data_IF_122442626766
#
_entry.id   IF_122442626766
#
_cell.length_a   1.000
_cell.length_b   1.000
_cell.length_c   1.000
_cell.angle_alpha   90.00
_cell.angle_beta   90.00
_cell.angle_gamma   90.00
#
_symmetry.space_group_name_H-M   'P 1'
#
loop_
_entity.id
_entity.type
_entity.pdbx_description
1 polymer ?
#
# COMPACT_ATOMS: atom_id res chain seq x y z
N UNK A 1 -13.16 -17.17 -7.49
CA UNK A 1 -11.47 -17.69 -7.53
C UNK A 1 -11.28 -17.99 -6.56
N UNK A 2 -10.30 -18.80 -5.69
CA UNK A 2 -9.83 -18.98 -5.09
C UNK A 2 -8.51 -19.69 -5.50
N UNK A 3 -6.85 -18.88 -4.78
CA UNK A 3 -5.83 -19.44 -4.99
C UNK A 3 -5.55 -20.19 -3.74
N UNK A 4 -5.37 -21.04 -4.14
CA UNK A 4 -4.93 -21.57 -2.12
C UNK A 4 -3.13 -21.72 -1.93
N UNK A 5 -2.60 -21.42 -3.03
CA UNK A 5 -0.92 -21.03 -3.03
C UNK A 5 -0.81 -19.76 -2.04
N UNK A 6 -1.71 -18.60 -2.49
CA UNK A 6 -1.61 -17.27 -1.95
C UNK A 6 -2.16 -17.36 -0.58
N UNK A 7 -0.72 -17.05 0.30
CA UNK A 7 -0.56 -17.25 1.83
C UNK A 7 -0.78 -16.02 2.46
N UNK A 8 -0.57 -14.57 1.99
CA UNK A 8 -0.32 -13.73 2.54
C UNK A 8 -0.61 -12.68 1.74
N UNK A 9 -0.99 -11.23 1.83
CA UNK A 9 -0.31 -10.00 1.06
C UNK A 9 -0.08 -8.84 1.55
N UNK A 10 1.17 -8.09 1.32
CA UNK A 10 1.01 -6.82 1.23
C UNK A 10 0.60 -5.74 0.02
N UNK A 11 -0.24 -5.03 0.58
CA UNK A 11 -0.58 -4.36 -0.37
C UNK A 11 -0.59 -2.68 -0.34
N UNK A 12 0.32 -1.82 -1.16
CA UNK A 12 0.29 -0.56 -1.13
C UNK A 12 -0.40 0.14 -1.92
N UNK A 13 -1.11 1.44 -1.26
CA UNK A 13 -2.44 2.29 -2.21
C UNK A 13 -3.09 1.65 -2.81
N UNK A 14 -4.13 0.55 -2.47
CA UNK A 14 -4.79 -0.12 -3.26
C UNK A 14 -6.13 0.79 -3.83
N UNK A 15 -6.03 0.71 -4.94
CA UNK A 15 -7.22 1.89 -6.36
C UNK A 15 -8.69 0.94 -6.18
N UNK A 16 -9.36 1.87 -6.72
CA UNK A 16 -10.62 1.47 -6.84
C UNK A 16 -11.68 -0.04 -6.43
N UNK A 17 -11.67 0.52 -5.38
CA UNK A 17 -12.29 0.35 -4.21
C UNK A 17 -13.60 -0.03 -3.88
N UNK A 18 -14.42 1.25 -4.85
CA UNK A 18 -16.17 0.94 -5.47
C UNK A 18 -16.15 -0.41 -6.18
N UNK A 19 -15.45 -0.91 -6.58
CA UNK A 19 -15.88 -2.15 -7.70
C UNK A 19 -15.91 -3.55 -6.73
N UNK A 20 -15.50 -3.44 -5.61
CA UNK A 20 -15.54 -4.93 -4.34
C UNK A 20 -16.51 -4.72 -3.94
N UNK A 21 -17.03 -6.26 -4.10
CA UNK A 21 -18.39 -6.59 -2.70
C UNK A 21 -17.46 -6.53 -1.51
N UNK A 22 -17.94 -5.69 -0.56
CA UNK A 22 -17.47 -6.25 0.75
C UNK A 22 -17.44 -7.39 1.34
N UNK A 23 -18.37 -7.99 1.49
CA UNK A 23 -18.41 -9.60 1.56
C UNK A 23 -17.58 -10.41 1.04
N UNK A 24 -17.36 -10.05 0.03
CA UNK A 24 -16.01 -10.61 -0.92
C UNK A 24 -14.77 -10.67 -0.09
N UNK A 25 -14.34 -9.13 0.19
CA UNK A 25 -13.28 -8.57 1.09
C UNK A 25 -13.54 -9.53 2.47
N UNK A 26 -14.41 -9.32 3.03
CA UNK A 26 -14.61 -10.05 4.21
C UNK A 26 -14.31 -11.47 4.43
N UNK A 27 -15.07 -12.04 2.68
CA UNK A 27 -14.22 -13.68 3.13
C UNK A 27 -12.91 -13.95 3.30
N UNK A 28 -12.07 -12.69 2.86
CA UNK A 28 -10.50 -13.04 2.35
C UNK A 28 -9.84 -13.60 4.00
N UNK A 29 -9.48 -14.77 3.99
CA UNK A 29 -9.07 -15.36 5.19
C UNK A 29 -7.87 -15.65 5.41
N UNK A 30 -6.32 -15.01 4.14
CA UNK A 30 -5.51 -14.73 4.53
C UNK A 30 -4.56 -13.80 5.34
N UNK A 31 -3.66 -13.65 6.14
CA UNK A 31 -3.33 -12.34 6.91
C UNK A 31 -2.84 -11.12 5.47
N UNK A 32 -3.28 -10.04 5.60
CA UNK A 32 -2.90 -8.82 4.68
C UNK A 32 -2.33 -7.98 5.67
N UNK A 33 -1.33 -7.41 5.12
CA UNK A 33 -0.91 -6.21 5.14
C UNK A 33 -1.07 -4.67 4.59
N UNK A 34 -1.83 -3.66 4.48
CA UNK A 34 -1.97 -2.37 3.90
C UNK A 34 -1.51 -1.30 4.47
N UNK A 35 -0.78 -1.17 3.67
CA UNK A 35 0.19 0.64 3.45
C UNK A 35 -0.52 1.62 2.76
N UNK A 36 -0.51 2.82 3.53
CA UNK A 36 -1.41 3.97 2.43
C UNK A 36 -0.62 5.13 2.15
N UNK A 37 -0.60 5.87 1.73
CA UNK A 37 -0.22 7.36 1.25
C UNK A 37 -1.31 8.11 1.98
N UNK A 38 -0.65 8.39 3.14
CA UNK A 38 -1.55 9.71 4.38
C UNK A 38 -2.32 10.17 3.17
N UNK A 39 -2.10 11.26 1.92
CA UNK A 39 -2.48 12.32 1.35
C UNK A 39 -2.40 11.72 -0.44
N UNK A 40 -3.28 10.76 -0.48
CA UNK A 40 -3.30 10.53 -1.68
C UNK A 40 -3.98 11.35 -2.35
N UNK A 41 -3.67 12.23 -3.23
CA UNK A 41 -4.36 13.45 -4.20
C UNK A 41 -5.22 12.56 -5.30
N UNK A 42 -4.80 11.42 -5.77
CA UNK A 42 -5.05 10.19 -7.00
C UNK A 42 -6.02 9.06 -6.70
N UNK A 43 -5.87 8.45 -5.59
CA UNK A 43 -6.96 8.01 -5.11
C UNK A 43 -6.95 8.09 -3.70
N UNK A 44 -7.97 8.62 -3.53
CA UNK A 44 -8.34 9.35 -1.99
C UNK A 44 -8.27 8.22 -1.22
N UNK A 45 -7.97 8.33 -0.18
CA UNK A 45 -7.19 7.53 1.39
C UNK A 45 -8.33 6.57 1.64
N UNK A 46 -9.43 7.93 1.56
CA UNK A 46 -10.66 7.31 2.85
C UNK A 46 -12.36 6.60 2.17
N UNK A 47 -11.30 6.56 0.58
CA UNK A 47 -12.68 6.11 -0.42
C UNK A 47 -12.38 4.89 -1.12
N UNK A 48 -10.58 4.41 -0.86
CA UNK A 48 -9.52 3.10 -1.15
C UNK A 48 -9.24 2.48 0.08
N UNK A 49 -7.76 3.26 0.25
CA UNK A 49 -7.33 1.81 1.05
C UNK A 49 -8.11 1.96 2.35
N UNK A 50 -8.92 3.03 3.13
CA UNK A 50 -9.45 3.18 4.36
C UNK A 50 -11.09 1.71 4.21
N UNK A 51 -11.65 1.80 3.02
CA UNK A 51 -12.43 0.92 2.72
C UNK A 51 -12.07 -0.92 2.56
N UNK A 52 -10.69 -0.38 2.28
CA UNK A 52 -10.19 -2.53 1.77
C UNK A 52 -9.74 -2.31 3.91
N UNK A 53 -9.69 -1.32 4.17
CA UNK A 53 -8.51 -1.77 5.85
C UNK A 53 -10.27 -2.31 6.67
N UNK A 54 -11.53 -1.61 6.36
CA UNK A 54 -13.06 -1.66 7.23
C UNK A 54 -13.47 -3.23 6.77
N UNK A 55 -13.29 -3.98 6.10
CA UNK A 55 -13.63 -4.78 5.23
C UNK A 55 -12.86 -6.34 5.16
N UNK A 56 -11.66 -5.69 5.37
CA UNK A 56 -10.39 -7.21 4.82
C UNK A 56 -10.25 -7.44 6.58
N UNK A 57 -10.89 -8.36 7.11
CA UNK A 57 -10.88 -8.80 8.51
C UNK A 57 -9.94 -9.49 9.54
N UNK A 58 -8.71 -9.89 8.75
CA UNK A 58 -7.25 -10.26 9.11
C UNK A 58 -5.72 -9.25 8.51
N UNK A 59 -6.58 -8.11 8.76
CA UNK A 59 -5.46 -6.64 8.37
C UNK A 59 -4.94 -6.41 9.50
N UNK A 60 -3.50 -5.79 8.95
CA UNK A 60 -2.95 -5.02 9.96
C UNK A 60 -3.15 -3.36 8.69
N UNK A 61 -3.54 -2.29 9.12
CA UNK A 61 -3.53 -0.99 8.41
C UNK A 61 -2.61 -0.11 8.44
N UNK A 62 -1.72 0.63 8.18
CA UNK A 62 -1.03 1.56 8.56
C UNK A 62 -1.28 2.69 7.18
N UNK A 63 -1.45 3.58 7.45
CA UNK A 63 -1.47 4.95 6.72
C UNK A 63 0.04 5.63 7.23
N UNK A 64 0.32 5.82 5.99
CA UNK A 64 2.23 6.89 5.83
C UNK A 64 1.84 8.50 6.63
N UNK A 65 2.84 8.99 6.89
CA UNK A 65 2.78 10.48 7.55
C UNK A 65 1.36 11.24 6.40
N UNK A 66 0.60 12.21 7.10
CA UNK A 66 0.29 12.87 6.52
C UNK A 66 0.52 13.65 4.84
N UNK A 67 1.52 13.90 4.83
CA UNK A 67 1.94 14.77 3.31
C UNK A 67 2.79 13.60 2.62
N UNK A 68 2.63 12.47 3.09
CA UNK A 68 2.56 11.17 1.51
C UNK A 68 2.09 11.72 0.51
N UNK A 69 2.58 11.72 -0.45
CA UNK A 69 1.26 11.48 -2.01
C UNK A 69 1.15 10.36 -2.70
N UNK A 70 0.53 10.01 -3.43
CA UNK A 70 0.38 8.68 -4.17
C UNK A 70 1.43 8.35 -4.53
N UNK A 71 2.46 9.20 -5.68
CA UNK A 71 3.58 8.23 -6.14
C UNK A 71 4.81 7.91 -5.22
N UNK A 72 4.61 7.57 -3.54
CA UNK A 72 5.86 7.60 -2.88
C UNK A 72 6.54 6.52 -3.26
N UNK A 73 5.64 5.37 -3.53
CA UNK A 73 6.26 3.85 -3.64
C UNK A 73 6.80 3.84 -5.31
N UNK A 74 6.64 5.27 -6.13
CA UNK A 74 7.56 4.81 -7.84
C UNK A 74 8.97 5.19 -7.21
N UNK A 75 9.99 4.02 -7.46
CA UNK A 75 11.58 4.05 -7.62
C UNK A 75 11.78 5.91 -8.21
N UNK A 76 12.68 6.09 -7.49
CA UNK A 76 13.38 7.18 -7.97
C UNK A 76 14.08 6.79 -9.13
N UNK A 77 14.38 7.52 -10.58
CA UNK A 77 14.86 6.92 -11.82
C UNK A 77 16.41 7.23 -11.78
N UNK A 78 17.52 6.77 -12.37
CA UNK A 78 18.71 6.81 -12.30
C UNK A 78 19.01 7.99 -13.32
N UNK A 79 18.41 8.58 -14.27
CA UNK A 79 18.26 9.38 -15.36
C UNK A 79 17.60 10.34 -15.23
N UNK A 80 17.69 11.82 -15.84
CA UNK A 80 16.50 12.77 -15.40
C UNK A 80 15.29 12.40 -16.47
N UNK A 81 13.69 12.40 -15.41
CA UNK A 81 12.72 11.96 -16.21
C UNK A 81 12.39 13.28 -17.18
N UNK A 82 11.82 13.67 -18.45
CA UNK A 82 11.01 14.63 -18.77
C UNK A 82 10.15 15.56 -18.35
N UNK A 83 10.25 16.91 -18.10
CA UNK A 83 9.47 17.76 -17.70
C UNK A 83 7.96 17.06 -17.18
N UNK A 84 7.58 16.40 -18.78
CA UNK A 84 5.74 15.97 -18.47
C UNK A 84 6.06 14.93 -17.21
N UNK A 85 6.72 13.89 -17.28
CA UNK A 85 6.96 13.20 -15.94
C UNK A 85 7.40 13.82 -14.56
N UNK A 86 7.83 14.72 -14.13
CA UNK A 86 8.32 15.36 -12.94
C UNK A 86 7.83 14.89 -11.91
N UNK A 87 6.28 14.59 -12.24
CA UNK A 87 4.87 15.01 -11.39
C UNK A 87 5.58 13.24 -10.31
N UNK A 88 5.53 12.04 -10.99
CA UNK A 88 6.07 11.04 -10.64
C UNK A 88 7.35 11.00 -9.25
N UNK A 89 7.98 11.84 -8.97
CA UNK A 89 9.52 11.78 -8.52
C UNK A 89 9.49 13.60 -7.50
N UNK A 90 8.08 13.96 -7.45
CA UNK A 90 7.91 15.40 -6.88
C UNK A 90 7.06 14.91 -5.28
N UNK A 91 7.51 15.00 -4.37
CA UNK A 91 7.59 14.51 -2.97
C UNK A 91 6.91 16.51 -2.55
N UNK A 92 6.21 16.19 -1.16
CA UNK A 92 6.11 17.64 -0.46
C UNK A 92 7.39 17.82 0.06
N UNK A 93 7.58 18.95 0.58
CA UNK A 93 8.53 19.77 1.85
C UNK A 93 9.02 18.44 3.14
N UNK A 94 9.97 17.97 3.36
CA UNK A 94 9.58 16.89 4.42
C UNK A 94 9.63 15.16 4.10
N UNK A 95 9.24 15.09 3.00
CA UNK A 95 8.91 13.51 2.66
C UNK A 95 10.60 13.34 2.26
N UNK A 96 10.99 12.00 2.94
CA UNK A 96 11.86 11.35 2.48
C UNK A 96 11.84 10.07 2.35
N UNK A 97 11.41 9.95 0.19
CA UNK A 97 10.65 8.63 -0.34
C UNK A 97 11.84 7.83 -0.17
N UNK A 98 13.16 7.69 -0.10
CA UNK A 98 14.31 6.87 0.11
C UNK A 98 13.69 6.42 1.50
N UNK A 99 13.77 6.71 2.65
CA UNK A 99 13.51 6.70 3.93
C UNK A 99 12.03 5.69 3.83
N UNK A 100 10.98 6.17 3.41
CA UNK A 100 9.73 5.74 3.05
C UNK A 100 9.64 4.38 2.56
N UNK A 101 10.41 4.28 1.49
CA UNK A 101 10.95 2.73 0.84
C UNK A 101 10.95 1.85 1.56
N UNK A 102 12.13 2.24 2.18
CA UNK A 102 13.51 1.47 2.91
C UNK A 102 12.14 0.72 3.99
N UNK A 103 11.71 1.57 5.07
CA UNK A 103 10.56 0.94 5.79
C UNK A 103 9.70 0.07 5.27
N UNK A 104 8.77 0.69 4.36
CA UNK A 104 7.71 0.21 3.95
C UNK A 104 8.11 -1.66 3.36
N UNK A 105 9.38 -1.62 2.58
CA UNK A 105 10.15 -2.69 2.56
C UNK A 105 10.29 -3.78 3.51
N UNK A 106 10.99 -3.33 4.86
CA UNK A 106 11.56 -3.72 6.10
C UNK A 106 10.23 -4.53 6.45
N UNK A 107 9.42 -3.61 6.88
CA UNK A 107 8.10 -4.14 6.77
C UNK A 107 7.25 -5.29 6.13
N UNK A 108 7.06 -5.10 4.81
CA UNK A 108 6.63 -6.06 3.96
C UNK A 108 7.54 -7.56 4.74
N UNK A 109 9.17 -7.13 4.51
CA UNK A 109 9.72 -8.78 4.93
C UNK A 109 9.64 -9.34 6.47
N UNK A 110 9.43 -8.33 7.35
CA UNK A 110 9.22 -8.74 9.01
C UNK A 110 7.55 -9.47 8.60
N UNK A 111 6.64 -8.88 8.42
CA UNK A 111 5.17 -9.65 7.65
C UNK A 111 5.43 -11.06 7.60
N UNK A 112 5.84 -10.92 5.91
CA UNK A 112 6.12 -12.41 5.18
C UNK A 112 6.55 -13.39 6.46
N UNK A 113 8.28 -12.74 6.96
CA UNK A 113 8.68 -13.53 7.85
C UNK A 113 7.74 -14.25 8.70
N UNK A 114 6.96 -13.08 9.65
CA UNK A 114 6.47 -13.55 10.82
C UNK A 114 5.11 -14.77 9.88
N UNK A 115 4.40 -14.72 9.07
CA UNK A 115 3.70 -15.42 8.40
C UNK A 115 3.98 -17.34 7.89
N UNK A 116 5.45 -16.79 7.70
CA UNK A 116 5.75 -18.12 7.21
C UNK A 116 6.65 -19.20 8.10
N UNK A 117 6.83 -18.45 9.14
CA UNK A 117 7.97 -19.01 10.24
C UNK A 117 6.45 -19.73 11.32
N UNK A 118 5.13 -19.34 11.16
CA UNK A 118 4.23 -19.75 11.79
C UNK A 118 3.64 -21.43 11.12
N UNK A 119 4.06 -21.40 10.25
CA UNK A 119 3.45 -23.26 9.41
C UNK A 119 4.56 -23.96 9.70
#
# INVERSE_FOLDING_TARGET
>A
FWEKRIKAAFIMDPAWAWIFDPKSLEAVSIPTYLVASGNDDVLVTSTNAAFFAEHLKHRTYEPLDSKTGHYVFVSLPTNPLPDSLQFLVKDKEGIQRPDIQTDVAEKAARFFSQVFSAE
#
